data_IF_378062855284
#
_entry.id   IF_378062855284
#
_cell.length_a   1.000
_cell.length_b   1.000
_cell.length_c   1.000
_cell.angle_alpha   90.00
_cell.angle_beta   90.00
_cell.angle_gamma   90.00
#
_symmetry.space_group_name_H-M   'P 1'
#
loop_
_entity.id
_entity.type
_entity.pdbx_description
1 polymer ?
#
# COMPACT_ATOMS: atom_id res chain seq x y z
N UNK A 1 18.37 28.82 3.74
CA UNK A 1 17.99 26.99 4.05
C UNK A 1 17.16 26.72 5.29
N UNK A 2 15.74 26.81 4.24
CA UNK A 2 14.70 26.71 5.16
C UNK A 2 15.13 24.81 6.23
N UNK A 3 15.68 24.54 7.37
CA UNK A 3 16.13 23.41 8.07
C UNK A 3 14.74 22.83 7.37
N UNK A 4 14.98 21.77 6.77
CA UNK A 4 14.07 20.52 6.91
C UNK A 4 13.28 19.92 7.72
N UNK A 5 12.08 20.20 7.92
CA UNK A 5 10.92 19.66 9.17
C UNK A 5 12.22 18.81 9.64
N UNK A 6 12.38 18.82 10.98
CA UNK A 6 12.96 17.58 11.50
C UNK A 6 12.15 16.25 11.37
N UNK A 7 12.35 15.68 10.86
CA UNK A 7 11.26 14.04 10.26
C UNK A 7 11.89 13.37 12.04
N UNK A 8 13.21 13.71 12.89
CA UNK A 8 13.29 12.78 13.58
C UNK A 8 12.15 13.61 14.76
N UNK A 9 11.75 14.26 14.79
CA UNK A 9 10.55 15.08 15.78
C UNK A 9 8.91 14.53 15.36
N UNK A 10 8.81 13.60 13.78
CA UNK A 10 7.46 13.37 13.42
C UNK A 10 8.06 12.16 14.31
N UNK A 11 9.15 11.04 13.65
CA UNK A 11 9.06 9.98 14.32
C UNK A 11 8.97 9.57 15.77
N UNK A 12 9.66 10.69 16.67
CA UNK A 12 9.45 10.52 18.06
C UNK A 12 8.17 10.92 18.59
N UNK A 13 7.09 11.10 17.83
CA UNK A 13 6.06 11.18 17.80
C UNK A 13 4.72 10.88 16.84
N UNK A 14 5.53 9.56 16.15
CA UNK A 14 4.27 8.09 15.77
C UNK A 14 3.50 7.41 16.51
N UNK A 15 3.28 7.36 18.20
CA UNK A 15 2.64 7.39 18.69
C UNK A 15 1.56 8.57 19.24
N UNK A 16 1.97 9.72 19.30
CA UNK A 16 0.94 11.05 20.04
C UNK A 16 -0.09 11.46 18.80
N UNK A 17 -1.21 11.42 19.61
CA UNK A 17 -1.94 11.29 18.52
C UNK A 17 -3.07 12.90 19.04
N UNK A 18 -2.53 13.78 19.81
CA UNK A 18 -2.60 14.80 21.04
C UNK A 18 -1.88 15.91 19.86
N UNK A 19 -2.33 17.26 20.31
CA UNK A 19 -2.04 17.93 19.72
C UNK A 19 -2.30 18.37 17.72
N UNK A 20 -1.52 19.45 17.12
CA UNK A 20 -1.79 19.82 16.09
C UNK A 20 -0.64 19.56 14.74
N UNK A 21 -0.91 19.55 13.93
CA UNK A 21 0.62 19.50 12.99
C UNK A 21 -0.16 20.55 11.55
N UNK A 22 0.84 21.19 11.14
CA UNK A 22 0.80 21.76 9.93
C UNK A 22 1.03 21.14 8.92
N UNK A 23 0.44 22.07 7.78
CA UNK A 23 0.97 21.09 6.31
C UNK A 23 1.83 21.09 5.71
N UNK A 24 2.70 21.86 6.02
CA UNK A 24 4.57 21.92 6.26
C UNK A 24 5.36 20.90 6.58
N UNK A 25 4.70 20.59 7.57
CA UNK A 25 5.63 19.07 8.10
C UNK A 25 4.65 18.04 7.98
N UNK A 26 3.54 18.31 7.85
CA UNK A 26 2.64 16.69 7.80
C UNK A 26 3.57 16.20 5.96
N UNK A 27 3.34 17.24 4.96
CA UNK A 27 3.58 16.78 3.63
C UNK A 27 4.64 16.36 3.45
N UNK A 28 5.98 16.63 3.76
CA UNK A 28 7.29 15.86 3.55
C UNK A 28 7.56 14.79 4.09
N UNK A 29 6.89 14.43 5.57
CA UNK A 29 6.57 13.55 6.43
C UNK A 29 6.03 12.45 5.31
N UNK A 30 4.96 12.96 5.35
CA UNK A 30 4.30 11.74 4.28
C UNK A 30 4.94 11.61 2.71
N UNK A 31 5.57 12.24 2.17
CA UNK A 31 6.51 11.72 1.41
C UNK A 31 7.23 11.02 1.39
N UNK A 32 8.08 11.19 2.23
CA UNK A 32 9.06 10.31 2.68
C UNK A 32 8.43 8.73 3.21
N UNK A 33 7.45 8.73 3.84
CA UNK A 33 7.05 7.50 4.70
C UNK A 33 6.67 7.09 2.62
N UNK A 34 5.86 7.41 2.12
CA UNK A 34 5.30 7.44 0.63
C UNK A 34 6.28 6.52 -0.03
N UNK A 35 7.71 7.36 -0.15
CA UNK A 35 8.69 6.57 -0.99
C UNK A 35 9.41 5.46 -0.05
N UNK A 36 9.56 5.19 1.14
CA UNK A 36 9.94 4.48 1.74
C UNK A 36 9.14 3.10 1.72
N UNK A 37 7.91 3.26 1.98
CA UNK A 37 6.94 2.25 1.84
C UNK A 37 6.79 1.51 0.71
N UNK A 38 7.15 2.43 -0.71
CA UNK A 38 6.89 2.29 -1.72
C UNK A 38 8.29 0.80 -2.44
N UNK A 39 9.73 1.72 -1.61
CA UNK A 39 10.88 0.87 -1.54
C UNK A 39 10.83 -0.46 -1.05
N UNK A 40 10.12 -0.60 0.15
CA UNK A 40 10.27 -1.67 1.12
C UNK A 40 8.58 -2.59 0.27
N UNK A 41 8.32 -2.50 0.14
CA UNK A 41 6.99 -3.11 -1.02
C UNK A 41 8.19 -4.05 -2.19
N UNK A 42 8.74 -2.96 -2.97
CA UNK A 42 9.22 -3.34 -4.32
C UNK A 42 10.37 -4.79 -3.76
N UNK A 43 10.76 -3.71 -2.51
CA UNK A 43 12.38 -5.19 -1.56
C UNK A 43 11.52 -6.68 -1.10
N UNK A 44 10.04 -6.50 -0.06
CA UNK A 44 9.46 -7.35 -0.16
C UNK A 44 8.68 -8.49 -0.81
N UNK A 45 8.95 -7.97 -2.24
CA UNK A 45 8.26 -8.79 -3.45
C UNK A 45 9.55 -9.03 -4.21
N UNK A 46 10.51 -8.98 -4.13
CA UNK A 46 11.86 -9.14 -4.89
C UNK A 46 11.92 -10.96 -4.88
N UNK A 47 11.83 -11.55 -3.61
CA UNK A 47 12.04 -12.41 -3.34
C UNK A 47 10.97 -14.05 -3.95
N UNK A 48 9.98 -13.84 -3.97
CA UNK A 48 8.59 -14.33 -4.76
C UNK A 48 9.25 -14.57 -6.02
N UNK A 49 8.99 -12.75 -6.43
CA UNK A 49 9.19 -13.08 -8.14
C UNK A 49 10.30 -13.69 -8.70
N UNK A 50 11.63 -13.29 -7.73
CA UNK A 50 12.90 -14.23 -8.32
C UNK A 50 12.55 -15.66 -8.10
N UNK A 51 11.46 -16.58 -7.12
CA UNK A 51 11.22 -17.92 -6.70
C UNK A 51 10.55 -18.44 -7.99
N UNK A 52 9.55 -17.43 -8.14
CA UNK A 52 8.64 -17.99 -9.39
C UNK A 52 9.17 -18.03 -10.75
N UNK A 53 10.27 -17.30 -10.83
CA UNK A 53 11.30 -17.00 -12.06
C UNK A 53 12.00 -18.65 -12.00
N UNK A 54 12.14 -18.84 -11.34
CA UNK A 54 12.89 -19.60 -10.69
C UNK A 54 12.27 -21.84 -10.83
N UNK A 55 10.91 -21.20 -10.31
CA UNK A 55 9.92 -22.30 -10.69
C UNK A 55 9.73 -22.52 -12.40
N UNK A 56 9.40 -21.33 -12.83
CA UNK A 56 9.31 -21.51 -14.30
C UNK A 56 10.25 -22.08 -15.04
N UNK A 57 11.72 -21.66 -14.78
CA UNK A 57 12.29 -22.21 -15.67
C UNK A 57 13.27 -23.83 -15.04
N UNK A 58 12.95 -24.19 -14.08
CA UNK A 58 12.82 -25.86 -13.86
C UNK A 58 11.67 -26.24 -14.71
N UNK A 59 10.78 -25.91 -14.45
CA UNK A 59 9.59 -26.59 -15.05
C UNK A 59 10.13 -26.74 -16.82
N UNK A 60 10.54 -25.82 -17.47
CA UNK A 60 11.03 -25.94 -18.72
C UNK A 60 11.87 -26.77 -18.91
N UNK A 61 12.48 -26.72 -17.73
CA UNK A 61 14.10 -27.85 -18.55
C UNK A 61 13.28 -29.11 -18.07
N UNK A 62 12.43 -29.53 -17.07
CA UNK A 62 11.78 -30.69 -16.79
C UNK A 62 10.73 -31.18 -17.86
N UNK A 63 10.25 -30.16 -18.10
CA UNK A 63 9.13 -30.60 -19.41
C UNK A 63 9.08 -29.64 -20.81
N UNK A 64 9.99 -30.00 -21.59
CA UNK A 64 10.91 -29.86 -22.81
C UNK A 64 9.24 -29.88 -23.98
N UNK A 65 8.54 -30.98 -23.82
CA UNK A 65 7.60 -31.28 -24.66
C UNK A 65 5.94 -30.21 -24.02
N UNK A 66 6.53 -29.91 -23.12
CA UNK A 66 4.98 -28.56 -22.51
C UNK A 66 5.52 -27.33 -22.70
N UNK A 67 6.49 -26.75 -23.45
CA UNK A 67 6.80 -25.17 -23.39
C UNK A 67 7.04 -25.32 -24.79
N UNK A 68 6.98 -24.18 -25.35
CA UNK A 68 7.29 -23.47 -26.49
C UNK A 68 8.04 -22.58 -26.32
N UNK A 69 9.73 -21.97 -25.85
CA UNK A 69 10.67 -21.36 -26.25
C UNK A 69 11.27 -20.50 -27.10
N UNK A 70 10.47 -19.31 -27.33
CA UNK A 70 10.38 -18.86 -28.50
C UNK A 70 11.38 -17.02 -28.00
N UNK A 71 12.91 -17.33 -28.85
CA UNK A 71 13.92 -16.55 -28.28
C UNK A 71 15.00 -16.27 -29.25
N UNK A 72 15.43 -15.09 -29.79
CA UNK A 72 16.81 -14.97 -29.98
C UNK A 72 17.54 -14.51 -29.30
N UNK A 73 19.25 -14.36 -29.28
CA UNK A 73 20.08 -14.15 -28.50
C UNK A 73 19.89 -12.84 -27.52
N UNK A 74 19.07 -13.13 -26.19
CA UNK A 74 18.87 -12.40 -25.19
C UNK A 74 17.62 -12.08 -24.61
N UNK A 75 16.29 -12.83 -25.77
CA UNK A 75 15.24 -12.67 -24.98
C UNK A 75 14.85 -13.95 -25.23
N UNK A 76 14.52 -14.94 -24.05
CA UNK A 76 13.59 -16.13 -24.09
C UNK A 76 12.44 -15.46 -23.45
N UNK A 77 11.60 -15.69 -24.09
CA UNK A 77 9.67 -16.45 -23.77
C UNK A 77 9.48 -17.31 -24.00
N UNK A 78 9.35 -17.96 -22.87
CA UNK A 78 8.89 -19.32 -22.24
C UNK A 78 7.18 -19.04 -22.41
N UNK A 79 6.32 -19.81 -23.41
CA UNK A 79 4.98 -20.14 -23.22
C UNK A 79 5.00 -21.52 -22.78
N UNK A 80 4.24 -21.38 -21.56
CA UNK A 80 4.13 -22.93 -20.87
C UNK A 80 2.58 -23.07 -21.51
N UNK A 81 1.95 -24.28 -21.78
CA UNK A 81 0.88 -25.12 -22.50
C UNK A 81 0.23 -25.52 -21.42
N UNK A 82 -0.65 -25.00 -20.75
CA UNK A 82 -1.54 -25.65 -19.58
C UNK A 82 -1.77 -24.84 -18.51
N UNK A 83 -2.30 -24.92 -17.73
CA UNK A 83 -2.56 -24.17 -16.27
C UNK A 83 -1.60 -24.61 -15.11
N UNK A 84 -0.69 -24.26 -14.95
CA UNK A 84 0.02 -25.14 -13.73
C UNK A 84 -0.26 -23.82 -12.76
N UNK A 85 -0.95 -24.08 -11.79
CA UNK A 85 -1.08 -23.38 -10.20
C UNK A 85 0.28 -22.83 -9.56
N UNK A 86 0.70 -24.29 -9.39
CA UNK A 86 1.99 -23.92 -8.70
C UNK A 86 3.30 -23.28 -9.96
N UNK A 87 3.32 -22.53 -11.15
CA UNK A 87 4.32 -21.88 -11.17
C UNK A 87 3.82 -20.35 -11.28
N UNK A 88 3.09 -20.11 -10.30
CA UNK A 88 2.31 -18.97 -10.36
C UNK A 88 3.14 -18.25 -8.91
N UNK A 89 3.51 -16.93 -8.67
CA UNK A 89 3.77 -16.36 -7.01
C UNK A 89 2.82 -17.38 -6.20
N UNK A 90 3.58 -17.56 -5.15
CA UNK A 90 2.54 -17.67 -4.10
C UNK A 90 2.15 -16.17 -3.60
N UNK A 91 0.44 -16.35 -4.05
CA UNK A 91 -0.07 -15.32 -3.01
C UNK A 91 -0.71 -15.01 -1.69
N UNK A 92 -0.47 -16.15 -0.97
CA UNK A 92 -0.80 -16.24 0.42
C UNK A 92 0.46 -15.39 1.01
N UNK A 93 1.82 -15.99 0.08
CA UNK A 93 2.98 -15.02 1.09
C UNK A 93 2.38 -13.84 0.21
N UNK A 94 2.49 -13.36 -0.74
CA UNK A 94 2.28 -12.21 -1.32
C UNK A 94 1.43 -10.87 -0.25
N UNK A 95 0.29 -11.53 -0.06
CA UNK A 95 -0.87 -10.92 0.45
C UNK A 95 -0.55 -10.43 1.91
N UNK A 96 -0.03 -11.64 2.75
CA UNK A 96 0.77 -11.20 3.73
C UNK A 96 1.82 -10.16 3.74
N UNK A 97 2.45 -10.35 2.99
CA UNK A 97 3.72 -9.22 2.97
C UNK A 97 2.95 -8.03 2.68
N UNK A 98 2.16 -7.60 1.43
CA UNK A 98 1.18 -6.69 1.98
C UNK A 98 0.51 -6.29 3.31
N UNK A 99 -0.09 -7.27 4.24
CA UNK A 99 -0.97 -6.75 4.71
C UNK A 99 0.49 -6.19 6.11
N UNK A 100 1.61 -6.75 5.79
CA UNK A 100 2.42 -6.41 7.01
C UNK A 100 2.92 -5.06 6.72
N UNK A 101 3.41 -4.99 5.40
CA UNK A 101 3.98 -3.28 4.97
C UNK A 101 2.65 -2.07 5.35
N UNK A 102 1.86 -2.10 4.73
CA UNK A 102 0.65 -1.74 4.86
C UNK A 102 0.31 -1.30 6.38
N UNK A 103 -0.08 -2.35 7.54
CA UNK A 103 -0.07 -2.09 8.62
C UNK A 103 1.14 -1.40 9.30
N UNK A 104 2.17 -1.51 9.22
CA UNK A 104 3.63 -0.55 9.52
C UNK A 104 3.22 0.30 9.13
N UNK A 105 3.02 0.72 7.86
CA UNK A 105 3.44 2.15 7.25
C UNK A 105 2.31 2.95 8.06
N UNK A 106 0.88 2.06 8.20
CA UNK A 106 -0.70 2.86 8.38
C UNK A 106 0.09 3.51 9.53
N UNK A 107 0.14 2.33 10.76
CA UNK A 107 0.73 3.00 11.87
C UNK A 107 1.39 4.20 11.72
N UNK A 108 2.64 4.30 11.04
CA UNK A 108 3.64 5.23 10.96
C UNK A 108 2.81 6.66 10.60
N UNK A 109 2.23 6.59 9.70
CA UNK A 109 1.11 7.38 9.32
C UNK A 109 0.30 8.49 10.12
N UNK A 110 -0.54 7.08 11.04
CA UNK A 110 -1.37 7.53 11.86
C UNK A 110 -1.46 8.98 12.25
N UNK A 111 -0.70 8.85 13.49
CA UNK A 111 -0.57 9.53 14.22
C UNK A 111 -0.66 11.22 13.51
N UNK A 112 -0.07 11.09 12.31
CA UNK A 112 0.65 12.27 11.92
C UNK A 112 -1.04 12.67 10.97
N UNK A 113 -1.70 12.04 10.46
CA UNK A 113 -2.90 12.41 10.21
C UNK A 113 -3.86 12.28 10.75
N UNK A 114 -4.07 12.22 12.05
CA UNK A 114 -4.70 12.62 13.11
C UNK A 114 -4.30 13.88 13.58
N UNK A 115 -3.29 14.46 13.75
CA UNK A 115 -2.75 15.68 14.13
C UNK A 115 -2.88 16.69 13.15
N UNK A 116 -3.03 16.08 11.74
CA UNK A 116 -3.69 17.06 10.13
C UNK A 116 -4.61 17.11 10.39
N UNK A 117 -5.88 16.39 10.77
CA UNK A 117 -7.17 16.45 11.31
C UNK A 117 -7.51 17.74 12.11
N UNK A 118 -6.68 17.83 12.74
CA UNK A 118 -7.06 18.40 14.42
C UNK A 118 -6.72 20.13 13.58
N UNK A 119 -5.60 19.63 12.74
CA UNK A 119 -4.80 21.50 12.60
C UNK A 119 -6.14 22.07 11.80
N UNK A 120 -7.15 21.53 11.08
CA UNK A 120 -8.07 21.52 10.19
C UNK A 120 -9.57 21.54 11.42
N UNK A 121 -9.36 21.89 12.77
CA UNK A 121 -10.37 21.60 13.12
C UNK A 121 -11.73 20.12 13.21
N UNK A 122 -10.86 19.54 12.65
CA UNK A 122 -11.47 18.05 12.32
C UNK A 122 -11.01 16.95 13.13
N UNK A 123 -12.35 15.61 13.42
CA UNK A 123 -11.82 14.86 14.11
C UNK A 123 -10.70 13.64 13.48
N UNK A 124 -9.56 13.38 14.85
CA UNK A 124 -8.95 11.79 13.91
C UNK A 124 -9.53 10.60 12.91
N UNK A 125 -10.92 10.51 13.63
CA UNK A 125 -11.54 9.30 13.17
C UNK A 125 -12.10 9.36 11.55
N UNK A 126 -11.70 10.50 10.80
CA UNK A 126 -11.79 10.46 9.32
C UNK A 126 -10.45 10.01 8.81
N UNK A 127 -9.27 9.85 9.61
CA UNK A 127 -8.47 8.99 9.14
C UNK A 127 -8.70 7.53 8.74
N UNK A 128 -9.56 7.34 9.77
CA UNK A 128 -10.01 5.68 9.54
C UNK A 128 -10.46 5.25 7.89
N UNK A 129 -11.42 5.91 7.33
CA UNK A 129 -12.30 5.92 6.15
C UNK A 129 -11.42 5.33 5.26
N UNK A 130 -10.52 5.06 4.65
CA UNK A 130 -9.60 4.06 4.03
C UNK A 130 -9.72 3.52 4.32
N UNK A 131 -9.48 2.94 5.61
CA UNK A 131 -8.94 1.54 6.16
C UNK A 131 -10.12 0.33 6.60
N UNK A 132 -11.67 0.81 6.45
CA UNK A 132 -12.49 -0.10 6.67
C UNK A 132 -12.88 -0.84 4.64
N UNK A 133 -11.86 -0.35 4.08
CA UNK A 133 -11.78 -1.28 2.66
C UNK A 133 -10.57 -1.91 2.73
N UNK A 134 -10.09 -2.29 3.26
CA UNK A 134 -9.13 -2.91 3.69
C UNK A 134 -9.14 -4.30 3.92
N UNK A 135 -9.93 -4.83 4.08
CA UNK A 135 -9.96 -6.11 4.80
C UNK A 135 -10.72 -7.48 3.66
N UNK A 136 -11.80 -6.78 2.68
CA UNK A 136 -12.07 -7.13 1.92
C UNK A 136 -10.80 -8.04 0.33
N UNK A 137 -10.26 -7.11 0.30
CA UNK A 137 -9.32 -7.71 -1.05
C UNK A 137 -8.46 -9.01 -0.06
N UNK A 138 -7.89 -8.69 0.88
CA UNK A 138 -7.05 -9.21 1.91
C UNK A 138 -8.06 -10.85 1.98
N UNK A 139 -8.90 -10.60 1.93
CA UNK A 139 -9.72 -12.18 2.34
C UNK A 139 -9.89 -12.53 0.89
N UNK A 140 -10.47 -12.24 -0.24
CA UNK A 140 -10.91 -12.45 -1.44
C UNK A 140 -10.22 -12.38 -2.02
N UNK A 141 -8.84 -12.07 -2.42
CA UNK A 141 -7.78 -11.99 -3.78
C UNK A 141 -7.25 -13.39 -3.23
N UNK A 142 -6.49 -14.11 -2.28
CA UNK A 142 -5.98 -15.65 -2.33
C UNK A 142 -6.93 -16.77 -2.64
N UNK A 143 -8.70 -16.62 -2.04
CA UNK A 143 -9.31 -16.90 -2.50
C UNK A 143 -9.74 -17.33 -4.14
N UNK A 144 -9.38 -16.35 -5.09
CA UNK A 144 -9.64 -16.36 -6.28
C UNK A 144 -8.78 -16.68 -7.26
N UNK A 145 -7.55 -17.01 -6.46
CA UNK A 145 -5.88 -17.34 -7.21
C UNK A 145 -6.23 -18.85 -7.17
N UNK A 146 -6.92 -19.23 -5.79
CA UNK A 146 -6.26 -20.70 -5.77
C UNK A 146 -7.58 -21.75 -6.73
N UNK A 147 -8.70 -20.97 -6.42
CA UNK A 147 -9.45 -21.87 -7.62
C UNK A 147 -9.50 -21.36 -9.33
N UNK A 148 -9.87 -22.14 -9.98
CA UNK A 148 -10.40 -21.80 -11.76
C UNK A 148 -10.22 -20.49 -12.08
N UNK A 149 -9.72 -19.37 -13.04
CA UNK A 149 -10.19 -18.88 -13.47
C UNK A 149 -11.93 -18.06 -12.69
N UNK A 150 -12.08 -17.02 -12.17
CA UNK A 150 -13.14 -16.70 -11.79
C UNK A 150 -14.19 -16.09 -12.54
N UNK A 151 -15.63 -16.36 -13.05
CA UNK A 151 -16.57 -15.59 -13.46
C UNK A 151 -16.49 -14.16 -13.24
N UNK A 152 -16.55 -13.55 -14.29
CA UNK A 152 -16.67 -11.69 -14.00
C UNK A 152 -16.81 -11.19 -12.87
N UNK A 153 -18.27 -11.97 -12.06
CA UNK A 153 -19.17 -11.85 -10.89
C UNK A 153 -18.55 -11.85 -10.11
N UNK A 154 -17.61 -12.68 -9.94
CA UNK A 154 -16.74 -13.02 -8.59
C UNK A 154 -15.67 -11.41 -8.40
N UNK A 155 -15.65 -10.60 -9.46
CA UNK A 155 -14.40 -9.72 -9.46
C UNK A 155 -14.93 -8.30 -9.45
N UNK A 156 -16.77 -8.16 -10.05
CA UNK A 156 -17.31 -7.26 -9.54
C UNK A 156 -17.15 -6.33 -8.39
N UNK A 157 -16.99 -7.22 -6.96
CA UNK A 157 -16.72 -6.68 -5.38
C UNK A 157 -16.21 -6.31 -5.34
N UNK A 158 -14.71 -6.88 -6.00
CA UNK A 158 -13.19 -6.37 -5.89
C UNK A 158 -12.83 -4.97 -6.71
N UNK A 159 -13.92 -4.51 -7.79
CA UNK A 159 -13.62 -3.30 -8.45
C UNK A 159 -14.04 -2.42 -7.55
N UNK A 160 -15.55 -2.32 -6.86
CA UNK A 160 -16.27 -2.03 -6.45
C UNK A 160 -15.62 -0.95 -5.27
N UNK A 161 -15.06 -2.35 -4.93
CA UNK A 161 -14.66 -1.45 -3.11
C UNK A 161 -12.92 -0.97 -3.18
N UNK A 162 -12.29 -1.31 -4.77
CA UNK A 162 -11.37 -0.14 -5.29
C UNK A 162 -11.98 1.17 -5.34
N UNK A 163 -12.97 1.09 -5.65
CA UNK A 163 -13.21 2.23 -6.13
C UNK A 163 -13.34 3.25 -4.91
N UNK A 164 -14.35 2.25 -4.15
CA UNK A 164 -14.52 3.28 -3.33
C UNK A 164 -13.34 3.55 -2.16
N UNK A 165 -12.67 2.84 -2.33
CA UNK A 165 -11.29 2.95 -1.56
C UNK A 165 -10.37 4.30 -1.99
N UNK A 166 -10.42 4.43 -3.29
CA UNK A 166 -9.72 5.07 -3.92
C UNK A 166 -10.38 6.64 -3.66
N UNK A 167 -12.22 6.81 -3.87
CA UNK A 167 -12.37 7.76 -3.59
C UNK A 167 -12.30 8.23 -2.04
N UNK A 168 -12.56 6.91 -1.08
CA UNK A 168 -12.10 7.85 0.18
C UNK A 168 -10.89 8.22 0.77
N UNK A 169 -9.90 7.56 -0.37
CA UNK A 169 -8.01 8.13 -0.26
C UNK A 169 -8.23 9.57 -0.76
N UNK A 170 -8.95 9.82 -2.10
CA UNK A 170 -8.98 11.17 -2.69
C UNK A 170 -9.46 12.04 -0.96
N UNK A 171 -10.82 11.86 -1.18
CA UNK A 171 -11.26 12.55 0.07
C UNK A 171 -10.80 12.74 1.32
N UNK A 172 -10.50 12.27 1.65
CA UNK A 172 -9.04 11.96 2.99
C UNK A 172 -7.79 13.01 2.77
N UNK A 173 -7.24 12.94 1.49
CA UNK A 173 -6.14 13.74 0.82
C UNK A 173 -6.33 15.02 0.58
N UNK A 174 -7.76 15.32 0.01
CA UNK A 174 -8.85 16.32 0.16
C UNK A 174 -8.78 17.05 1.90
N UNK A 175 -8.89 16.42 2.65
CA UNK A 175 -8.86 17.02 3.97
C UNK A 175 -7.92 17.22 4.39
N UNK A 176 -7.12 16.83 4.23
CA UNK A 176 -5.21 16.83 4.58
C UNK A 176 -4.75 18.21 3.94
N UNK A 177 -4.90 18.23 2.66
CA UNK A 177 -4.73 19.50 2.07
C UNK A 177 -5.54 21.69 2.86
N UNK A 178 -6.36 20.85 3.00
CA UNK A 178 -7.06 22.23 3.49
C UNK A 178 -6.45 22.71 4.40
N UNK A 179 -6.45 24.37 4.66
CA UNK A 179 -6.10 25.20 5.72
C UNK A 179 -6.16 25.00 6.88
N UNK A 180 -4.99 25.07 7.77
CA UNK A 180 -5.04 25.09 9.41
C UNK A 180 -6.16 26.26 9.46
N UNK A 181 -6.91 26.05 11.00
CA UNK A 181 -7.50 27.06 11.57
C UNK A 181 -6.55 27.77 12.33
N UNK A 182 -6.68 29.03 12.27
CA UNK A 182 -6.32 30.32 12.79
C UNK A 182 -6.18 30.08 14.12
N UNK A 183 -5.15 30.70 15.16
CA UNK A 183 -5.85 30.98 16.55
C UNK A 183 -5.80 29.53 17.58
N UNK A 184 -6.32 29.37 18.10
CA UNK A 184 -6.18 28.33 19.49
C UNK A 184 -7.45 27.20 18.99
N UNK A 185 -7.45 26.30 18.63
CA UNK A 185 -8.60 25.28 18.45
C UNK A 185 -8.57 24.38 19.65
N UNK A 186 -9.81 23.63 19.68
CA UNK A 186 -10.28 22.36 20.68
C UNK A 186 -8.79 21.20 20.75
N UNK A 187 -8.05 21.50 20.02
CA UNK A 187 -6.65 20.01 20.16
C UNK A 187 -5.60 20.65 20.34
N UNK A 188 -5.89 22.26 21.13
CA UNK A 188 -4.55 23.26 21.07
C UNK A 188 -3.76 24.02 20.11
N UNK A 189 -3.20 24.86 20.92
CA UNK A 189 -2.71 26.32 20.37
C UNK A 189 -2.08 25.72 18.50
N UNK A 190 -2.19 26.67 17.87
CA UNK A 190 -1.77 27.10 16.54
C UNK A 190 -0.09 26.28 16.92
N UNK A 191 -0.05 25.17 15.63
CA UNK A 191 1.62 24.52 15.64
C UNK A 191 2.26 25.88 14.93
N UNK A 192 3.62 25.80 15.70
CA UNK A 192 4.65 26.87 15.15
C UNK A 192 5.17 26.41 13.54
N UNK A 193 5.31 27.36 12.70
CA UNK A 193 5.44 26.75 11.05
C UNK A 193 7.33 26.30 11.66
#
# INVERSE_FOLDING_TARGET
>A
MKALPSISESLRNVANFSGRQSRDRFWPYALILFVVETAVMMMAFAPEFIASFQRIQQFAIDNPDKVTVQGGRGQQTVTVHGNYSELWPDFDYLVTVIAVVMGVFTVLYAAAVVRRLHDTGRSGFWGLLPLVFLPLPFYLVPRFFSDSMPDLIWVLPLIVNNLLYVAALIFLIYLLTRDGVDGENRYGPQPVA
#
